data_IF_582657495146
#
_entry.id   IF_582657495146
#
_cell.length_a   1.000
_cell.length_b   1.000
_cell.length_c   1.000
_cell.angle_alpha   90.00
_cell.angle_beta   90.00
_cell.angle_gamma   90.00
#
_symmetry.space_group_name_H-M   'P 1'
#
loop_
_entity.id
_entity.type
_entity.pdbx_description
1 polymer ?
#
# COMPACT_ATOMS: atom_id res chain seq x y z
N UNK A 1 -14.42 14.64 -26.20
CA UNK A 1 -13.95 14.76 -25.12
C UNK A 1 -12.41 14.64 -24.93
N UNK A 2 -11.92 15.76 -23.97
CA UNK A 2 -10.66 15.60 -24.12
C UNK A 2 -9.59 15.07 -22.60
N UNK A 3 -8.80 13.93 -23.36
CA UNK A 3 -8.17 13.03 -22.41
C UNK A 3 -7.85 13.56 -21.45
N UNK A 4 -8.03 12.77 -19.96
CA UNK A 4 -7.70 12.87 -18.65
C UNK A 4 -6.32 13.78 -18.62
N UNK A 5 -5.84 14.40 -17.87
CA UNK A 5 -4.54 14.95 -17.71
C UNK A 5 -3.67 13.91 -17.14
N UNK A 6 -3.64 13.17 -16.27
CA UNK A 6 -3.32 12.14 -15.59
C UNK A 6 -2.66 11.10 -16.70
N UNK A 7 -3.78 10.52 -17.83
CA UNK A 7 -3.85 9.54 -18.28
C UNK A 7 -2.76 10.27 -19.52
N UNK A 8 -3.02 11.28 -19.67
CA UNK A 8 -1.86 11.82 -20.66
C UNK A 8 -0.12 11.73 -20.50
N UNK A 9 -0.13 11.94 -18.70
CA UNK A 9 1.04 11.87 -18.07
C UNK A 9 1.57 10.69 -18.02
N UNK A 10 0.75 9.65 -17.78
CA UNK A 10 1.13 8.32 -17.51
C UNK A 10 1.28 7.94 -19.06
N UNK A 11 1.06 7.96 -20.43
CA UNK A 11 1.55 7.46 -21.39
C UNK A 11 2.33 8.19 -21.83
N UNK A 12 3.24 9.51 -21.32
CA UNK A 12 4.30 10.09 -21.82
C UNK A 12 5.13 9.48 -21.05
N UNK A 13 5.38 8.89 -19.58
CA UNK A 13 6.08 8.23 -19.11
C UNK A 13 6.42 7.02 -18.51
N UNK A 14 5.52 6.32 -18.65
CA UNK A 14 5.28 4.87 -18.95
C UNK A 14 5.68 4.22 -20.13
N UNK A 15 6.65 3.88 -20.36
CA UNK A 15 7.26 3.01 -21.21
C UNK A 15 6.96 1.37 -21.53
N UNK A 16 6.08 1.15 -22.31
CA UNK A 16 5.57 -0.32 -22.57
C UNK A 16 7.08 -1.15 -23.13
N UNK A 17 7.63 -0.26 -24.23
CA UNK A 17 8.91 -1.60 -24.41
C UNK A 17 9.80 -2.16 -23.11
N UNK A 18 10.35 -1.12 -21.82
CA UNK A 18 10.76 -1.37 -21.01
C UNK A 18 9.67 -2.22 -19.80
N UNK A 19 8.51 -1.79 -20.02
CA UNK A 19 7.89 -3.10 -18.98
C UNK A 19 7.90 -4.44 -19.49
N UNK A 20 8.14 -4.78 -21.38
CA UNK A 20 7.61 -6.06 -22.04
C UNK A 20 9.62 -6.80 -21.30
N UNK A 21 10.33 -5.83 -21.47
CA UNK A 21 11.43 -6.46 -21.46
C UNK A 21 12.45 -6.66 -20.25
N UNK A 22 11.97 -5.95 -19.00
CA UNK A 22 11.69 -6.11 -17.26
C UNK A 22 10.79 -7.74 -17.11
N UNK A 23 9.82 -7.82 -17.55
CA UNK A 23 8.86 -8.75 -17.71
C UNK A 23 9.13 -9.96 -17.95
N UNK A 24 10.16 -9.91 -19.01
CA UNK A 24 11.13 -11.06 -19.29
C UNK A 24 12.29 -11.50 -18.46
N UNK A 25 12.16 -10.72 -17.63
CA UNK A 25 13.84 -10.60 -16.70
C UNK A 25 13.12 -11.57 -15.58
N UNK A 26 11.46 -11.51 -15.38
CA UNK A 26 11.20 -12.15 -14.32
C UNK A 26 9.98 -13.38 -14.38
N UNK A 27 10.65 -14.61 -14.35
CA UNK A 27 9.28 -15.67 -15.00
C UNK A 27 7.88 -15.65 -14.25
N UNK A 28 7.92 -15.62 -13.16
CA UNK A 28 6.95 -15.88 -12.20
C UNK A 28 6.08 -14.74 -12.06
N UNK A 29 6.57 -13.47 -12.08
CA UNK A 29 6.07 -12.18 -12.42
C UNK A 29 5.32 -12.30 -14.10
N UNK A 30 6.32 -12.56 -15.09
CA UNK A 30 5.88 -12.72 -16.29
C UNK A 30 4.70 -13.76 -16.77
N UNK A 31 4.85 -14.60 -15.53
CA UNK A 31 3.70 -15.82 -16.00
C UNK A 31 1.95 -15.77 -15.40
N UNK A 32 2.24 -15.10 -14.02
CA UNK A 32 1.18 -14.52 -13.07
C UNK A 32 0.40 -12.61 -13.73
N UNK A 33 1.67 -11.95 -14.77
CA UNK A 33 0.92 -10.64 -15.11
C UNK A 33 1.62 -10.89 -16.28
N UNK A 34 0.71 -11.44 -17.34
CA UNK A 34 1.37 -11.33 -18.60
C UNK A 34 1.24 -9.97 -19.30
N UNK A 35 1.90 -9.34 -20.19
CA UNK A 35 1.51 -8.49 -21.07
C UNK A 35 0.71 -7.55 -21.08
N UNK A 36 -0.42 -8.28 -21.67
CA UNK A 36 -1.65 -8.33 -22.33
C UNK A 36 -2.74 -7.84 -20.95
N UNK A 37 -2.77 -8.54 -19.72
CA UNK A 37 -3.38 -8.29 -18.83
C UNK A 37 -3.09 -6.82 -18.18
N UNK A 38 -1.74 -6.63 -18.21
CA UNK A 38 -1.28 -4.77 -17.44
C UNK A 38 -2.18 -3.83 -18.41
N UNK A 39 -2.16 -4.21 -20.14
CA UNK A 39 -2.28 -3.47 -20.94
C UNK A 39 -3.83 -3.13 -20.78
N UNK A 40 -4.99 -4.05 -20.44
CA UNK A 40 -6.11 -3.69 -20.21
C UNK A 40 -6.35 -2.89 -18.98
N UNK A 41 -5.31 -2.23 -18.41
CA UNK A 41 -5.36 -1.13 -17.12
C UNK A 41 -5.27 0.31 -18.37
N UNK A 42 -4.36 0.07 -19.44
CA UNK A 42 -4.23 1.62 -19.83
C UNK A 42 -5.69 3.09 -20.11
N UNK A 43 -7.01 2.07 -20.13
CA UNK A 43 -8.08 3.10 -20.51
C UNK A 43 -8.51 2.78 -19.50
N UNK A 44 -8.31 2.08 -17.99
CA UNK A 44 -9.57 2.23 -16.94
C UNK A 44 -9.00 3.24 -15.75
N UNK A 45 -10.03 4.21 -15.88
CA UNK A 45 -10.18 5.37 -14.85
C UNK A 45 -10.09 4.42 -13.15
N UNK A 46 -9.53 5.12 -12.24
CA UNK A 46 -8.78 6.34 -11.77
C UNK A 46 -7.61 6.53 -12.32
N UNK A 47 -6.75 5.43 -12.69
CA UNK A 47 -5.22 5.20 -12.39
C UNK A 47 -4.60 5.33 -13.80
N UNK A 48 -5.36 4.87 -14.97
CA UNK A 48 -5.05 4.36 -16.10
C UNK A 48 -3.68 3.77 -16.73
N UNK A 49 -3.77 3.09 -15.68
CA UNK A 49 -2.26 1.82 -15.83
C UNK A 49 -2.40 0.91 -14.87
N UNK A 50 -1.64 -0.60 -15.07
CA UNK A 50 -1.52 -1.22 -13.59
C UNK A 50 -0.40 -0.94 -12.83
N UNK A 51 -0.77 -1.05 -11.60
CA UNK A 51 0.62 -0.67 -10.36
C UNK A 51 1.47 -1.22 -10.96
N UNK A 52 1.93 -2.43 -11.09
CA UNK A 52 3.13 -3.53 -11.68
C UNK A 52 3.42 -2.61 -12.68
N UNK A 53 2.85 -2.52 -13.67
CA UNK A 53 3.37 -1.94 -15.06
C UNK A 53 3.89 -0.76 -15.05
N UNK A 54 3.47 0.17 -14.06
CA UNK A 54 4.07 1.72 -13.71
C UNK A 54 5.32 1.51 -13.36
N UNK A 55 5.42 0.63 -12.07
CA UNK A 55 6.86 0.32 -11.96
C UNK A 55 7.66 -0.27 -12.40
N UNK A 56 7.54 -1.42 -13.60
CA UNK A 56 8.43 -1.99 -13.96
C UNK A 56 8.50 -0.82 -15.68
N UNK A 57 7.92 0.19 -15.88
CA UNK A 57 8.07 1.10 -17.32
C UNK A 57 8.96 2.09 -16.09
N UNK A 58 9.23 2.41 -14.94
CA UNK A 58 9.34 3.63 -14.53
C UNK A 58 10.29 3.45 -13.31
N UNK A 59 10.67 2.56 -12.21
CA UNK A 59 11.68 1.84 -11.37
C UNK A 59 13.06 1.67 -11.89
N UNK A 60 14.10 2.39 -11.27
CA UNK A 60 15.42 2.06 -11.77
C UNK A 60 15.97 0.32 -11.25
N UNK A 61 15.11 0.16 -10.33
CA UNK A 61 16.20 -0.57 -8.60
C UNK A 61 15.13 -2.02 -9.20
N UNK A 62 16.08 -3.02 -9.01
CA UNK A 62 15.25 -4.63 -9.60
C UNK A 62 15.10 -4.81 -7.69
N UNK A 63 15.35 -4.97 -6.83
CA UNK A 63 15.20 -5.86 -5.84
C UNK A 63 13.71 -5.85 -5.42
N UNK A 64 13.24 -5.30 -5.90
CA UNK A 64 11.54 -5.54 -5.11
C UNK A 64 11.10 -6.62 -6.45
N UNK A 65 11.15 -6.24 -7.67
CA UNK A 65 10.93 -7.49 -8.77
C UNK A 65 11.67 -8.64 -8.19
N UNK A 66 12.83 -9.13 -7.94
CA UNK A 66 13.36 -10.31 -7.47
C UNK A 66 12.94 -10.40 -6.12
N UNK A 67 12.34 -9.82 -5.34
CA UNK A 67 11.72 -10.12 -4.75
C UNK A 67 10.17 -10.71 -4.34
N UNK A 68 9.85 -10.09 -5.02
CA UNK A 68 8.46 -9.77 -5.85
C UNK A 68 8.34 -11.52 -6.35
N UNK A 69 9.05 -11.17 -7.25
CA UNK A 69 9.05 -12.88 -8.09
C UNK A 69 9.73 -14.24 -7.20
N UNK A 70 10.25 -13.62 -6.40
CA UNK A 70 10.23 -15.21 -4.89
C UNK A 70 8.93 -15.10 -4.61
N UNK A 71 8.64 -14.45 -3.83
CA UNK A 71 7.62 -14.58 -3.52
C UNK A 71 6.11 -15.53 -4.68
N UNK A 72 6.27 -14.84 -5.71
CA UNK A 72 5.39 -15.65 -6.69
C UNK A 72 5.80 -16.98 -6.61
N UNK A 73 6.90 -17.42 -6.82
CA UNK A 73 7.50 -18.89 -7.32
C UNK A 73 7.29 -19.50 -6.16
N UNK A 74 7.21 -19.42 -4.99
CA UNK A 74 6.52 -19.72 -3.38
C UNK A 74 4.89 -19.78 -3.72
N UNK A 75 4.01 -18.85 -3.58
CA UNK A 75 2.62 -18.14 -3.75
C UNK A 75 1.96 -19.35 -4.88
N UNK A 76 2.69 -19.28 -6.04
CA UNK A 76 1.75 -19.91 -7.09
C UNK A 76 1.93 -21.84 -7.06
N UNK A 77 2.89 -22.37 -5.94
CA UNK A 77 3.02 -23.64 -5.80
C UNK A 77 2.19 -24.23 -4.55
N UNK A 78 1.64 -23.14 -4.17
CA UNK A 78 0.87 -23.65 -2.70
C UNK A 78 -0.78 -24.24 -2.76
N UNK A 79 -1.69 -25.30 -1.92
CA UNK A 79 -2.47 -25.69 -2.76
C UNK A 79 -3.69 -24.14 -2.73
N UNK A 80 -4.64 -24.28 -3.86
CA UNK A 80 -5.86 -23.41 -3.80
C UNK A 80 -5.41 -22.17 -4.37
N UNK A 81 -3.87 -22.08 -5.19
CA UNK A 81 -3.65 -20.62 -5.51
C UNK A 81 -4.40 -20.14 -6.80
N UNK A 82 -5.62 -21.23 -7.58
CA UNK A 82 -6.37 -20.77 -8.39
C UNK A 82 -7.74 -19.32 -7.51
N UNK A 83 -7.88 -19.29 -7.05
CA UNK A 83 -8.65 -18.66 -5.95
C UNK A 83 -8.38 -17.31 -5.33
N UNK A 84 -6.82 -16.80 -6.56
CA UNK A 84 -6.60 -15.77 -6.35
C UNK A 84 -6.50 -14.62 -8.01
N UNK A 85 -7.30 -16.00 -8.85
CA UNK A 85 -7.03 -15.36 -10.13
C UNK A 85 -8.08 -13.70 -10.62
N UNK A 86 -9.03 -13.79 -9.99
CA UNK A 86 -9.89 -12.54 -10.13
C UNK A 86 -8.72 -11.30 -9.59
N UNK A 87 -8.08 -11.34 -8.24
CA UNK A 87 -6.95 -10.23 -8.24
C UNK A 87 -6.04 -10.17 -8.82
N UNK A 88 -5.36 -10.74 -9.94
CA UNK A 88 -4.09 -10.89 -10.98
C UNK A 88 -4.90 -9.64 -11.76
N UNK A 89 -6.30 -9.54 -11.99
CA UNK A 89 -6.96 -9.06 -13.75
C UNK A 89 -7.35 -7.37 -13.06
N UNK A 90 -7.11 -6.91 -11.75
CA UNK A 90 -7.45 -6.13 -11.42
C UNK A 90 -6.29 -4.47 -11.41
N UNK A 91 -7.36 -3.77 -12.22
CA UNK A 91 -6.65 -2.62 -12.45
C UNK A 91 -6.97 -1.44 -10.67
N UNK A 92 -7.24 -2.02 -9.67
CA UNK A 92 -7.22 -1.67 -8.83
C UNK A 92 -6.13 -1.44 -8.13
N UNK A 93 -5.21 -0.69 -7.39
CA UNK A 93 -4.07 -1.10 -7.14
C UNK A 93 -4.24 -1.75 -5.86
N UNK A 94 -4.91 -1.20 -5.06
CA UNK A 94 -5.62 -1.80 -3.46
C UNK A 94 -5.52 -3.49 -3.90
N UNK A 95 -5.77 -4.15 -4.50
CA UNK A 95 -5.55 -5.63 -5.16
C UNK A 95 -4.54 -5.67 -5.13
N UNK A 96 -3.62 -5.48 -5.76
CA UNK A 96 -2.54 -5.34 -5.92
C UNK A 96 -1.48 -5.78 -5.20
N UNK A 97 -2.07 -4.31 -3.81
CA UNK A 97 -0.90 -4.57 -2.51
C UNK A 97 -1.82 -5.44 -2.07
N UNK A 98 -3.04 -5.63 -1.49
CA UNK A 98 -3.57 -6.98 -1.09
C UNK A 98 -2.70 -8.30 -1.23
N UNK A 99 -2.70 -8.37 -2.61
CA UNK A 99 -2.32 -9.88 -2.66
C UNK A 99 -0.29 -9.72 -2.53
N UNK A 100 0.22 -8.73 -2.93
CA UNK A 100 1.34 -8.75 -2.16
C UNK A 100 1.53 -9.09 -0.99
N UNK A 101 1.20 -8.45 -0.15
CA UNK A 101 0.65 -8.91 1.71
C UNK A 101 0.21 -10.40 1.99
N UNK A 102 -0.65 -10.92 1.25
CA UNK A 102 -1.00 -12.16 1.29
C UNK A 102 0.36 -12.85 1.06
N UNK A 103 1.18 -12.22 -0.13
CA UNK A 103 1.84 -13.83 -0.32
C UNK A 103 3.20 -13.17 0.42
N UNK A 104 3.54 -12.27 0.90
CA UNK A 104 4.65 -11.67 2.37
C UNK A 104 4.40 -12.99 3.40
N UNK A 105 3.03 -13.02 3.69
CA UNK A 105 2.57 -13.86 4.90
C UNK A 105 2.82 -15.37 4.77
N UNK A 106 2.17 -15.68 3.61
CA UNK A 106 2.03 -16.78 3.46
C UNK A 106 3.33 -17.18 3.07
N UNK A 107 4.47 -16.57 2.80
CA UNK A 107 5.87 -16.97 2.37
C UNK A 107 6.60 -16.78 4.18
N UNK A 108 5.85 -15.70 4.91
CA UNK A 108 6.50 -15.51 6.44
C UNK A 108 6.62 -17.42 7.07
N UNK A 109 5.16 -17.72 6.79
CA UNK A 109 4.74 -18.98 7.51
C UNK A 109 5.24 -20.29 6.90
N UNK A 110 5.73 -20.06 5.58
CA UNK A 110 5.99 -21.26 5.12
C UNK A 110 8.06 -21.47 5.43
N UNK A 111 8.42 -20.07 5.56
CA UNK A 111 9.82 -20.42 5.90
C UNK A 111 9.88 -20.72 7.21
N UNK A 112 9.15 -20.96 8.13
CA UNK A 112 9.29 -21.66 9.45
C UNK A 112 8.36 -22.71 9.16
N UNK A 113 8.28 -23.11 8.27
CA UNK A 113 8.33 -25.11 8.36
C UNK A 113 6.72 -25.38 8.50
N UNK A 114 5.54 -24.35 8.32
CA UNK A 114 4.47 -24.43 8.30
C UNK A 114 3.65 -24.78 6.63
N UNK A 115 2.68 -25.40 6.77
CA UNK A 115 1.87 -25.70 5.20
C UNK A 115 0.79 -24.74 5.37
N UNK A 116 0.70 -24.07 4.19
CA UNK A 116 0.05 -22.75 3.65
C UNK A 116 -0.87 -23.25 2.66
N UNK A 117 -1.99 -23.10 2.44
CA UNK A 117 -3.40 -23.27 2.11
C UNK A 117 -3.69 -22.07 1.69
N UNK A 118 -4.07 -21.41 0.46
CA UNK A 118 -5.23 -20.41 -0.07
C UNK A 118 -6.83 -21.06 -0.35
N UNK A 119 -7.50 -19.83 0.72
CA UNK A 119 -8.29 -20.25 0.80
C UNK A 119 -10.01 -19.61 -0.30
N UNK A 120 -10.47 -20.43 -0.68
CA UNK A 120 -11.50 -19.80 -1.49
C UNK A 120 -12.56 -19.01 -0.68
N UNK A 121 -13.11 -17.97 -1.24
CA UNK A 121 -13.85 -16.86 -1.12
C UNK A 121 -15.05 -17.14 -0.93
N UNK A 122 -16.38 -16.90 -0.14
CA UNK A 122 -16.09 -16.06 1.19
C UNK A 122 -15.35 -17.07 2.38
N UNK A 123 -13.96 -16.48 2.50
CA UNK A 123 -13.27 -17.60 3.85
C UNK A 123 -12.24 -16.73 3.61
N UNK A 124 -11.45 -16.52 5.02
CA UNK A 124 -10.11 -15.82 5.27
C UNK A 124 -9.18 -16.20 4.42
N UNK A 125 -8.16 -15.33 3.58
CA UNK A 125 -7.55 -15.79 2.87
C UNK A 125 -6.26 -16.95 2.73
N UNK A 126 -5.72 -17.21 4.27
CA UNK A 126 -5.05 -18.35 4.47
C UNK A 126 -5.58 -19.21 5.54
N UNK A 127 -5.03 -20.15 5.08
CA UNK A 127 -4.85 -21.24 6.27
C UNK A 127 -3.49 -21.96 6.42
N UNK A 128 -2.80 -21.91 7.90
CA UNK A 128 -1.55 -22.44 7.87
C UNK A 128 -1.95 -23.44 8.93
N UNK A 129 -1.65 -24.72 8.45
CA UNK A 129 -1.08 -25.80 9.63
C UNK A 129 0.40 -25.87 10.12
N UNK A 130 -0.02 -26.16 11.42
CA UNK A 130 1.42 -26.20 12.34
C UNK A 130 1.15 -27.09 13.02
N UNK A 131 2.23 -28.58 12.51
CA UNK A 131 1.81 -29.86 13.26
C UNK A 131 1.00 -30.28 13.15
N UNK A 132 0.09 -30.50 13.77
CA UNK A 132 -1.36 -31.53 14.24
C UNK A 132 -2.63 -29.96 14.51
N UNK A 133 -1.88 -28.65 14.36
CA UNK A 133 -2.77 -28.05 14.82
C UNK A 133 -2.78 -27.10 13.15
N UNK A 134 -4.16 -26.33 13.38
CA UNK A 134 -4.53 -24.90 12.45
C UNK A 134 -4.94 -24.16 12.98
N UNK A 135 -4.77 -22.92 11.92
CA UNK A 135 -5.52 -21.35 11.98
C UNK A 135 -5.54 -20.75 11.02
N UNK A 136 -6.73 -19.57 10.68
CA UNK A 136 -7.22 -18.93 9.42
C UNK A 136 -6.35 -17.67 9.66
N UNK A 137 -5.66 -17.20 8.79
CA UNK A 137 -4.91 -15.63 8.34
C UNK A 137 -5.83 -14.76 7.16
N UNK A 138 -6.60 -13.82 8.10
CA UNK A 138 -6.92 -12.80 6.89
C UNK A 138 -5.84 -11.46 7.31
N UNK A 139 -5.60 -11.03 5.87
CA UNK A 139 -4.60 -10.28 5.54
C UNK A 139 -5.53 -9.12 5.21
N UNK A 140 -4.82 -7.48 5.31
CA UNK A 140 -5.10 -6.60 5.33
C UNK A 140 -3.89 -5.52 5.02
N UNK A 141 -4.13 -4.76 4.23
CA UNK A 141 -3.64 -3.75 3.58
C UNK A 141 -4.38 -3.00 4.31
N UNK A 142 -3.73 -1.73 4.96
CA UNK A 142 -4.72 -0.68 5.73
C UNK A 142 -3.63 0.52 5.00
N UNK A 143 -4.78 1.40 4.03
CA UNK A 143 -3.62 2.91 4.18
C UNK A 143 -4.27 3.72 3.36
N UNK A 144 -5.53 4.23 3.89
CA UNK A 144 -6.36 5.16 3.46
C UNK A 144 -6.51 5.86 2.36
N UNK A 145 -6.37 6.75 2.20
CA UNK A 145 -6.29 8.44 1.10
C UNK A 145 -5.23 7.77 0.85
N UNK A 146 -3.66 7.42 1.79
CA UNK A 146 -2.37 7.50 1.46
C UNK A 146 -2.43 6.46 0.23
N UNK A 147 -2.73 5.70 -0.10
CA UNK A 147 -2.66 5.26 -1.40
C UNK A 147 -2.72 5.76 -2.68
N UNK A 148 -3.82 6.72 -2.63
CA UNK A 148 -3.66 7.63 -3.43
C UNK A 148 -2.30 8.58 -3.82
N UNK A 149 -2.33 9.45 -2.25
CA UNK A 149 -1.44 10.08 -2.10
C UNK A 149 0.67 9.49 -2.80
N UNK A 150 0.57 8.24 -2.99
CA UNK A 150 1.64 7.71 -2.99
C UNK A 150 1.65 7.57 -4.81
N UNK A 151 0.94 7.28 -5.26
CA UNK A 151 0.51 7.68 -6.81
C UNK A 151 0.59 8.96 -7.32
N UNK A 152 0.36 10.00 -6.90
CA UNK A 152 0.06 11.21 -6.84
C UNK A 152 1.13 11.59 -6.89
N UNK A 153 2.20 11.51 -5.67
CA UNK A 153 3.78 11.33 -5.59
C UNK A 153 4.34 11.15 -6.78
N UNK A 154 4.25 9.86 -7.07
CA UNK A 154 5.05 8.66 -7.92
C UNK A 154 5.08 9.77 -9.40
N UNK A 155 4.12 10.10 -9.74
CA UNK A 155 3.55 10.42 -10.91
C UNK A 155 4.25 12.32 -10.71
N UNK A 156 4.28 12.95 -9.78
CA UNK A 156 5.25 14.06 -9.47
C UNK A 156 6.77 14.35 -9.81
N UNK A 157 7.45 12.73 -9.20
CA UNK A 157 8.49 12.78 -9.35
C UNK A 157 9.14 11.97 -10.73
N UNK A 158 8.15 11.79 -11.38
CA UNK A 158 8.48 11.86 -13.24
C UNK A 158 8.18 12.86 -13.67
N UNK A 159 7.35 13.98 -13.66
CA UNK A 159 7.20 15.54 -13.95
C UNK A 159 8.02 16.43 -13.89
N UNK A 160 8.85 16.28 -12.36
CA UNK A 160 10.10 16.91 -12.18
C UNK A 160 10.71 16.27 -11.10
N UNK A 161 11.45 15.70 -10.36
CA UNK A 161 12.31 15.71 -9.44
C UNK A 161 11.94 16.71 -7.75
N UNK A 162 11.93 17.77 -8.11
CA UNK A 162 11.79 18.74 -6.84
C UNK A 162 10.53 18.89 -6.72
N UNK A 163 9.47 18.35 -6.99
CA UNK A 163 8.28 18.01 -6.65
C UNK A 163 8.03 17.64 -5.09
N UNK A 164 7.75 18.01 -4.39
CA UNK A 164 7.48 17.33 -2.74
C UNK A 164 5.61 17.51 -2.92
N UNK A 165 5.31 16.19 -2.32
CA UNK A 165 3.93 15.99 -1.50
C UNK A 165 4.33 16.05 -0.36
N UNK A 166 3.42 17.12 0.71
CA UNK A 166 3.61 17.01 2.13
C UNK A 166 1.78 17.17 2.43
N UNK A 167 1.77 16.95 3.55
CA UNK A 167 0.78 16.99 4.15
C UNK A 167 0.75 17.08 5.83
N UNK A 168 -0.63 17.30 6.95
CA UNK A 168 -0.59 17.37 8.03
C UNK A 168 -0.45 15.66 8.78
N UNK A 169 0.47 15.44 9.36
CA UNK A 169 0.62 14.28 10.02
C UNK A 169 -0.67 13.99 11.28
N UNK A 170 -0.97 12.55 11.56
CA UNK A 170 -2.37 12.27 12.00
C UNK A 170 -3.66 12.76 11.85
N UNK A 171 -3.70 13.53 10.00
CA UNK A 171 -5.39 13.98 10.09
C UNK A 171 -5.37 13.15 8.86
N UNK A 172 -6.95 13.58 8.10
CA UNK A 172 -7.38 12.69 7.03
C UNK A 172 -7.22 13.70 6.16
N UNK A 173 -6.57 12.74 5.26
CA UNK A 173 -6.37 13.19 3.76
C UNK A 173 -8.05 13.80 2.64
N UNK A 174 -8.64 14.47 3.03
CA UNK A 174 -9.56 14.70 2.15
C UNK A 174 -9.80 14.32 0.56
N UNK A 175 -9.78 13.36 0.37
CA UNK A 175 -9.33 12.83 -0.94
C UNK A 175 -10.81 11.93 -1.43
N UNK A 176 -11.27 12.21 -2.16
CA UNK A 176 -13.06 11.28 -3.03
C UNK A 176 -12.24 9.89 -3.00
N UNK A 177 -13.46 9.13 -2.55
CA UNK A 177 -13.12 7.59 -2.46
C UNK A 177 -13.90 6.86 -3.46
N UNK A 178 -14.91 7.77 -4.16
CA UNK A 178 -15.35 6.93 -5.38
C UNK A 178 -14.83 7.15 -6.35
N UNK A 179 -14.99 6.31 -7.49
CA UNK A 179 -14.61 6.53 -8.91
C UNK A 179 -14.62 7.67 -9.68
N UNK A 180 -15.29 8.52 -9.93
CA UNK A 180 -15.94 9.29 -10.31
C UNK A 180 -15.18 10.62 -9.61
N UNK A 181 -14.95 10.65 -8.69
CA UNK A 181 -14.82 11.60 -7.68
C UNK A 181 -13.10 11.97 -7.84
N UNK A 182 -12.70 11.00 -7.58
CA UNK A 182 -11.30 10.45 -7.74
C UNK A 182 -10.66 10.88 -8.91
N UNK A 183 -11.80 10.41 -10.21
CA UNK A 183 -10.67 10.46 -11.74
C UNK A 183 -10.60 11.99 -11.99
N UNK A 184 -11.83 13.03 -11.43
CA UNK A 184 -11.77 14.20 -11.70
C UNK A 184 -10.71 14.73 -10.75
N UNK A 185 -10.80 14.74 -9.69
CA UNK A 185 -9.83 14.91 -9.12
C UNK A 185 -8.38 14.93 -9.50
N UNK A 186 -7.96 13.65 -9.85
CA UNK A 186 -6.73 13.75 -10.24
C UNK A 186 -6.47 14.42 -11.52
N UNK A 187 -7.88 14.52 -12.66
CA UNK A 187 -7.54 15.48 -14.01
C UNK A 187 -7.86 17.07 -13.19
N UNK A 188 -7.91 17.35 -12.45
CA UNK A 188 -8.08 18.81 -11.90
C UNK A 188 -6.91 19.16 -11.39
N UNK A 189 -6.10 18.09 -10.39
CA UNK A 189 -4.74 18.36 -10.09
C UNK A 189 -3.61 17.82 -10.61
N UNK A 190 -3.65 17.18 -11.96
CA UNK A 190 -2.34 17.04 -12.85
C UNK A 190 -2.60 17.85 -14.44
N UNK A 191 -3.92 18.79 -14.40
CA UNK A 191 -4.37 19.65 -15.39
C UNK A 191 -2.73 20.88 -15.55
N UNK A 192 -2.35 21.59 -14.83
CA UNK A 192 -1.37 22.53 -15.24
C UNK A 192 0.04 21.93 -15.76
N UNK A 193 -0.03 20.65 -15.65
CA UNK A 193 1.56 20.00 -15.57
C UNK A 193 1.49 19.92 -17.53
N UNK A 194 0.07 19.76 -17.79
CA UNK A 194 0.72 19.41 -19.22
C UNK A 194 1.32 19.98 -20.27
N UNK A 195 1.30 21.54 -19.32
CA UNK A 195 1.45 22.61 -20.16
C UNK A 195 3.31 22.95 -19.23
N UNK A 196 4.18 22.51 -20.34
CA UNK A 196 5.58 22.76 -19.70
C UNK A 196 6.51 23.99 -19.13
N UNK A 197 5.17 25.25 -19.66
CA UNK A 197 5.67 26.22 -19.58
C UNK A 197 5.24 26.93 -17.79
N UNK A 198 4.46 25.83 -17.50
CA UNK A 198 3.40 26.39 -15.90
C UNK A 198 4.91 26.10 -15.05
N UNK A 199 5.01 24.78 -15.28
CA UNK A 199 6.25 24.40 -13.88
C UNK A 199 7.70 25.17 -14.31
N UNK A 200 8.16 25.04 -15.44
CA UNK A 200 9.15 26.15 -16.11
C UNK A 200 9.02 27.47 -14.96
N UNK A 201 7.89 28.19 -14.66
CA UNK A 201 7.53 29.18 -14.45
C UNK A 201 7.80 28.86 -12.56
N UNK A 202 7.40 28.20 -12.11
CA UNK A 202 7.32 27.56 -10.85
C UNK A 202 8.88 27.18 -10.20
N UNK A 203 9.43 26.78 -10.51
CA UNK A 203 11.21 26.29 -10.93
C UNK A 203 12.00 27.74 -11.27
N UNK A 204 11.49 28.40 -11.74
CA UNK A 204 11.88 30.32 -11.74
C UNK A 204 11.73 30.65 -10.91
N UNK A 205 10.55 30.77 -9.60
CA UNK A 205 10.08 31.29 -8.85
C UNK A 205 11.08 30.57 -7.80
N UNK A 206 11.62 29.34 -7.29
CA UNK A 206 12.10 28.86 -6.33
C UNK A 206 13.56 29.09 -6.41
N UNK A 207 14.06 29.99 -7.43
CA UNK A 207 14.85 30.24 -6.63
C UNK A 207 15.21 32.02 -6.21
N UNK A 208 14.13 32.56 -5.79
CA UNK A 208 13.70 33.23 -4.52
C UNK A 208 12.89 33.33 -3.48
N UNK A 209 12.07 32.45 -3.35
CA UNK A 209 11.74 31.93 -2.41
C UNK A 209 11.06 30.27 -2.48
N UNK A 210 11.49 29.93 -1.33
CA UNK A 210 10.89 28.11 -1.50
C UNK A 210 10.31 27.96 -0.33
N UNK A 211 9.82 26.89 -0.28
CA UNK A 211 8.92 26.38 -0.94
C UNK A 211 8.07 27.03 -1.77
N UNK A 212 8.18 26.99 -3.03
CA UNK A 212 7.05 27.23 -3.72
C UNK A 212 5.89 26.38 -4.21
N UNK A 213 4.72 26.49 -3.40
CA UNK A 213 2.77 26.29 -3.75
C UNK A 213 2.57 25.97 -5.26
N UNK A 214 2.46 24.53 -5.51
CA UNK A 214 1.82 24.42 -6.27
C UNK A 214 0.46 24.34 -5.72
N UNK A 215 -0.65 24.51 -7.28
CA UNK A 215 -1.95 24.14 -6.85
C UNK A 215 -2.46 22.43 -6.55
N UNK A 216 -3.50 22.27 -5.68
CA UNK A 216 -3.68 21.40 -5.19
C UNK A 216 -5.22 21.45 -5.04
N UNK A 217 -6.29 21.06 -5.51
CA UNK A 217 -7.97 20.86 -5.74
C UNK A 217 -8.12 20.52 -3.97
N UNK A 218 -8.88 21.22 -3.37
CA UNK A 218 -9.63 20.96 -1.76
C UNK A 218 -9.22 19.99 -1.01
N UNK A 219 -7.96 19.96 -0.96
CA UNK A 219 -7.30 18.67 -0.16
C UNK A 219 -6.47 18.76 0.93
N UNK A 220 -6.38 17.68 1.72
CA UNK A 220 -5.52 18.28 3.13
C UNK A 220 -3.81 17.87 3.22
N UNK A 221 -3.25 18.17 1.63
CA UNK A 221 -2.04 18.35 1.53
C UNK A 221 -1.50 18.98 0.52
N UNK A 222 -0.04 19.50 0.67
CA UNK A 222 0.14 20.42 -0.11
C UNK A 222 1.31 19.82 -0.85
N UNK A 223 1.82 20.74 -2.53
CA UNK A 223 2.27 20.49 -3.19
C UNK A 223 3.11 21.21 -3.41
N UNK A 224 4.54 21.71 -3.55
CA UNK A 224 5.29 22.57 -3.55
C UNK A 224 6.35 21.68 -4.63
N UNK A 225 7.26 23.01 -5.28
CA UNK A 225 8.54 22.60 -5.81
C UNK A 225 10.03 23.39 -4.04
N UNK A 226 10.57 22.28 -4.78
CA UNK A 226 12.06 22.75 -3.92
C UNK A 226 12.84 23.10 -4.60
N UNK A 227 13.52 24.73 -3.94
CA UNK A 227 14.44 25.25 -4.43
C UNK A 227 15.67 24.37 -3.96
N UNK A 228 16.94 25.22 -4.74
CA UNK A 228 18.95 24.29 -4.30
C UNK A 228 19.21 25.28 -3.46
N UNK A 229 18.36 26.20 -2.76
CA UNK A 229 18.83 27.35 -1.86
C UNK A 229 18.27 26.83 -0.08
N UNK A 230 18.82 26.35 0.70
CA UNK A 230 18.56 25.85 1.74
C UNK A 230 18.15 27.45 2.83
N UNK A 231 18.67 28.46 2.67
CA UNK A 231 18.77 29.69 3.78
C UNK A 231 17.62 30.34 3.33
N UNK A 232 16.89 30.03 2.29
CA UNK A 232 15.86 31.07 1.72
C UNK A 232 14.55 29.98 1.87
N UNK A 233 14.75 28.60 2.68
CA UNK A 233 13.48 27.51 3.13
C UNK A 233 12.78 28.52 4.18
N UNK A 234 11.22 28.73 3.79
CA UNK A 234 10.32 28.70 4.61
C UNK A 234 9.10 27.98 5.18
N UNK A 235 9.20 27.03 6.22
CA UNK A 235 8.43 25.81 6.83
C UNK A 235 6.59 26.70 5.96
N UNK A 236 6.48 25.31 5.29
CA UNK A 236 5.15 25.36 4.68
C UNK A 236 3.69 25.10 5.79
N UNK A 237 4.51 24.09 7.08
CA UNK A 237 3.48 23.35 8.04
C UNK A 237 3.88 22.92 9.34
N UNK A 238 3.46 23.60 10.64
CA UNK A 238 4.13 23.41 11.82
C UNK A 238 2.75 22.64 12.10
N UNK A 239 1.84 22.31 11.54
CA UNK A 239 0.45 21.48 13.21
C UNK A 239 0.74 19.55 12.73
N UNK A 240 0.57 18.91 13.40
CA UNK A 240 -0.07 17.90 13.53
C UNK A 240 -1.16 17.66 13.82
N UNK A 241 -1.95 16.35 13.94
CA UNK A 241 -3.24 16.37 14.40
C UNK A 241 -3.12 15.66 15.53
N UNK A 242 -4.17 15.13 16.61
CA UNK A 242 -3.83 14.45 17.70
C UNK A 242 -3.34 12.64 17.48
N UNK A 243 -1.99 12.95 17.85
CA UNK A 243 -1.48 10.97 17.78
C UNK A 243 -2.06 10.22 18.32
N UNK A 244 -2.56 10.20 19.24
CA UNK A 244 -3.23 9.57 20.27
C UNK A 244 -4.70 9.26 19.84
N UNK A 245 -5.74 10.44 19.20
CA UNK A 245 -6.93 10.30 18.79
C UNK A 245 -6.93 9.29 17.31
N UNK A 246 -5.89 9.90 16.57
CA UNK A 246 -5.50 9.07 15.54
C UNK A 246 -5.16 7.74 15.81
N UNK A 247 -4.18 7.18 16.61
CA UNK A 247 -4.48 5.51 16.83
C UNK A 247 -5.49 5.08 17.28
N UNK A 248 -6.14 5.38 17.79
CA UNK A 248 -7.55 4.69 18.82
C UNK A 248 -8.19 4.72 17.82
N UNK A 249 -8.43 5.74 16.82
CA UNK A 249 -9.51 5.66 15.61
C UNK A 249 -9.15 4.57 14.41
N UNK A 250 -7.29 5.04 13.96
CA UNK A 250 -7.05 3.55 13.43
C UNK A 250 -7.59 2.17 13.76
N UNK A 251 -7.01 2.19 15.09
CA UNK A 251 -7.00 0.41 15.72
C UNK A 251 -8.70 0.49 15.59
N UNK A 252 -9.59 1.05 15.97
CA UNK A 252 -10.80 0.45 15.95
C UNK A 252 -11.33 0.19 14.34
N UNK A 253 -11.14 0.99 13.20
CA UNK A 253 -11.46 1.03 11.99
C UNK A 253 -10.49 -0.33 11.75
N UNK A 254 -9.70 -0.47 11.78
CA UNK A 254 -9.09 -2.02 11.73
C UNK A 254 -9.69 -3.61 11.93
N UNK A 255 -10.11 -3.20 13.29
CA UNK A 255 -11.42 -4.24 13.80
C UNK A 255 -12.41 -4.15 13.20
N UNK A 256 -13.01 -3.24 13.03
CA UNK A 256 -14.36 -2.62 12.76
C UNK A 256 -14.44 -2.97 11.03
N UNK A 257 -13.41 -2.83 10.12
CA UNK A 257 -13.63 -3.13 8.68
C UNK A 257 -13.87 -4.54 8.13
N UNK A 258 -12.90 -5.55 9.41
CA UNK A 258 -12.64 -6.84 9.13
C UNK A 258 -13.46 -7.86 9.89
N UNK A 259 -13.82 -7.60 11.07
CA UNK A 259 -14.33 -8.38 12.10
C UNK A 259 -15.44 -9.15 11.48
N UNK A 260 -16.23 -8.73 10.58
CA UNK A 260 -17.70 -9.22 10.30
C UNK A 260 -17.12 -10.03 8.81
N UNK A 261 -16.00 -9.58 7.80
CA UNK A 261 -15.77 -9.93 6.82
C UNK A 261 -15.51 -11.35 6.37
N UNK A 262 -15.29 -11.81 5.57
CA UNK A 262 -14.32 -13.32 4.94
C UNK A 262 -15.07 -14.38 6.12
N UNK A 263 -16.26 -14.60 6.24
CA UNK A 263 -17.29 -14.90 7.32
C UNK A 263 -16.13 -15.85 8.74
N UNK A 264 -15.26 -14.89 9.05
CA UNK A 264 -14.47 -15.03 10.29
C UNK A 264 -15.01 -15.59 11.46
N UNK A 265 -16.35 -14.81 12.11
CA UNK A 265 -16.94 -16.10 12.69
C UNK A 265 -17.27 -17.37 12.47
N UNK A 266 -16.91 -18.21 11.29
CA UNK A 266 -16.90 -19.09 11.37
C UNK A 266 -15.76 -20.18 10.77
N UNK A 267 -14.36 -19.23 11.21
CA UNK A 267 -13.11 -19.85 11.04
C UNK A 267 -12.20 -19.40 12.19
N UNK A 268 -12.39 -20.90 13.11
CA UNK A 268 -11.59 -19.70 14.63
C UNK A 268 -10.54 -21.41 14.53
N UNK A 269 -9.71 -21.55 15.11
CA UNK A 269 -9.11 -19.85 15.18
C UNK A 269 -8.27 -19.10 14.39
N UNK A 270 -8.59 -17.60 14.66
CA UNK A 270 -8.85 -16.78 12.90
C UNK A 270 -7.31 -15.61 13.87
N UNK A 271 -6.42 -15.24 12.96
CA UNK A 271 -6.24 -13.63 12.76
C UNK A 271 -6.02 -13.03 11.99
N UNK A 272 -6.13 -11.58 12.35
CA UNK A 272 -5.77 -10.49 11.50
C UNK A 272 -4.58 -10.04 11.46
N UNK A 273 -4.22 -10.35 10.10
CA UNK A 273 -2.89 -10.20 9.89
C UNK A 273 -2.57 -8.52 9.07
N UNK A 274 -2.38 -6.75 9.72
CA UNK A 274 -2.40 -5.85 9.16
C UNK A 274 -1.41 -5.61 8.58
N UNK A 275 -1.41 -5.04 7.36
CA UNK A 275 0.17 -4.60 7.17
C UNK A 275 -0.34 -2.72 6.69
N UNK A 276 0.39 -1.92 7.67
CA UNK A 276 -0.03 -0.49 7.40
C UNK A 276 1.16 0.09 7.04
N UNK A 277 1.74 -0.58 5.24
CA UNK A 277 2.53 -0.16 4.87
C UNK A 277 2.05 1.32 4.06
N UNK A 278 3.53 2.01 4.41
CA UNK A 278 3.05 3.77 3.66
C UNK A 278 2.11 4.51 4.70
N UNK A 279 2.22 4.64 5.65
CA UNK A 279 1.54 5.03 7.21
C UNK A 279 2.81 5.51 8.20
N UNK A 280 3.47 6.21 7.39
CA UNK A 280 4.42 6.79 8.55
C UNK A 280 3.95 7.24 9.81
N UNK A 281 2.96 8.32 9.61
CA UNK A 281 2.15 8.90 10.85
C UNK A 281 1.97 7.39 11.83
N UNK A 282 1.54 6.91 11.10
CA UNK A 282 1.21 5.42 12.65
C UNK A 282 2.05 4.76 13.05
N UNK A 283 3.13 4.17 12.07
CA UNK A 283 4.69 4.49 12.33
C UNK A 283 5.39 5.02 13.62
N UNK A 284 5.17 6.71 13.25
CA UNK A 284 5.56 7.37 14.84
C UNK A 284 4.77 7.50 15.53
N UNK A 285 3.58 7.17 15.97
CA UNK A 285 2.72 7.28 16.81
C UNK A 285 3.25 5.60 17.82
N UNK A 286 3.32 4.85 16.72
CA UNK A 286 3.56 3.68 17.88
C UNK A 286 5.23 3.92 17.96
N UNK A 287 6.08 4.43 17.68
CA UNK A 287 7.34 4.57 18.21
C UNK A 287 7.44 4.92 19.03
N UNK A 288 6.39 6.93 19.17
CA UNK A 288 6.46 7.03 20.36
C UNK A 288 5.76 6.25 21.65
N UNK A 289 4.56 5.52 21.32
CA UNK A 289 3.87 4.56 22.59
C UNK A 289 5.18 4.10 23.25
N UNK A 290 5.72 3.00 22.38
CA UNK A 290 6.99 2.23 22.89
C UNK A 290 7.92 2.80 23.11
N UNK A 291 8.50 3.80 23.02
CA UNK A 291 9.33 4.72 23.89
C UNK A 291 9.32 5.11 25.41
N UNK A 292 7.49 4.97 25.62
CA UNK A 292 7.23 5.08 27.03
C UNK A 292 6.58 4.22 27.31
N UNK A 293 6.71 2.85 26.94
CA UNK A 293 6.66 1.56 27.70
C UNK A 293 5.26 1.17 27.64
N UNK A 294 4.01 2.27 27.03
CA UNK A 294 2.92 1.97 26.75
C UNK A 294 1.96 1.09 25.91
N UNK A 295 1.59 0.16 25.50
CA UNK A 295 0.95 -0.43 24.40
C UNK A 295 -0.41 -0.17 24.27
N UNK A 296 -1.19 0.32 23.15
CA UNK A 296 -2.18 0.68 22.93
C UNK A 296 -2.79 -0.31 23.08
N UNK A 297 -4.41 0.20 23.35
CA UNK A 297 -5.46 -1.23 24.14
C UNK A 297 -6.23 -1.10 22.38
N UNK A 298 -6.27 -2.13 22.31
CA UNK A 298 -7.22 -3.14 21.06
C UNK A 298 -8.48 -3.94 21.41
N UNK A 299 -9.25 -3.84 21.41
CA UNK A 299 -10.44 -4.65 21.36
C UNK A 299 -11.02 -5.02 20.04
N UNK A 300 -10.37 -6.87 20.47
CA UNK A 300 -11.02 -7.62 19.33
C UNK A 300 -12.58 -8.31 19.02
N UNK A 301 -13.17 -7.73 19.56
CA UNK A 301 -14.16 -8.05 19.56
C UNK A 301 -14.59 -9.68 19.52
N UNK A 302 -15.99 -10.34 19.26
CA UNK A 302 -15.92 -11.88 19.48
C UNK A 302 -15.57 -12.34 18.22
N UNK A 303 -15.08 -12.34 17.29
CA UNK A 303 -14.93 -12.72 15.78
C UNK A 303 -13.46 -13.22 15.18
N UNK A 304 -12.46 -12.12 16.13
CA UNK A 304 -11.59 -12.70 16.13
C UNK A 304 -10.51 -12.86 17.32
N UNK A 305 -9.74 -13.55 16.96
CA UNK A 305 -8.90 -14.63 18.07
C UNK A 305 -7.53 -13.62 18.19
N UNK A 306 -7.07 -12.81 16.96
CA UNK A 306 -5.75 -12.09 17.33
C UNK A 306 -5.54 -10.92 16.26
N UNK A 307 -5.06 -9.92 16.88
CA UNK A 307 -4.51 -9.48 15.51
C UNK A 307 -2.46 -9.12 15.46
N UNK A 308 -2.00 -8.73 14.56
CA UNK A 308 -0.64 -8.39 14.06
C UNK A 308 -0.61 -7.16 13.45
N UNK A 309 0.04 -6.49 13.95
CA UNK A 309 -0.05 -4.71 12.51
C UNK A 309 1.03 -5.05 13.08
N UNK A 310 1.56 -4.71 11.26
CA UNK A 310 3.07 -4.89 10.43
C UNK A 310 3.21 -2.98 10.09
N UNK A 311 4.76 -3.12 10.10
CA UNK A 311 5.28 -1.45 9.07
C UNK A 311 6.16 -2.58 8.25
N UNK A 312 5.25 -3.58 7.31
CA UNK A 312 6.05 -4.27 6.47
C UNK A 312 6.42 -3.33 5.36
N UNK A 313 7.78 -3.27 5.00
CA UNK A 313 7.49 -2.61 3.59
C UNK A 313 7.38 -3.51 2.54
N UNK A 314 7.84 -3.23 1.38
CA UNK A 314 7.73 -3.87 -0.02
C UNK A 314 8.14 -5.06 -0.99
N UNK A 315 9.35 -4.89 0.63
CA UNK A 315 10.61 -5.68 -0.40
C UNK A 315 11.39 -6.61 1.27
N UNK A 316 10.25 -6.41 2.14
CA UNK A 316 10.28 -7.36 3.50
C UNK A 316 9.56 -8.30 4.00
N UNK A 317 9.70 -9.18 4.73
CA UNK A 317 8.89 -10.16 5.20
C UNK A 317 8.15 -9.43 6.70
N UNK A 318 7.13 -10.50 7.23
CA UNK A 318 6.58 -10.13 8.39
C UNK A 318 8.00 -10.43 9.17
N UNK A 319 8.22 -9.84 10.59
CA UNK A 319 9.17 -10.19 11.77
C UNK A 319 8.71 -9.61 13.06
N UNK A 320 9.36 -10.29 14.26
CA UNK A 320 8.92 -9.34 15.26
C UNK A 320 9.69 -7.76 14.98
N UNK A 321 10.08 -7.69 14.52
CA UNK A 321 11.09 -6.77 14.26
C UNK A 321 10.23 -5.22 13.52
N UNK A 322 9.35 -5.58 12.81
CA UNK A 322 8.49 -4.49 11.87
C UNK A 322 6.86 -5.24 12.62
N UNK A 323 6.85 -5.74 13.63
CA UNK A 323 5.48 -5.74 14.53
C UNK A 323 5.02 -4.46 15.21
N UNK A 324 4.27 -3.84 15.16
CA UNK A 324 3.98 -2.84 15.64
C UNK A 324 3.41 -2.96 17.11
N UNK A 325 2.47 -4.04 16.30
CA UNK A 325 1.12 -4.34 17.63
C UNK A 325 0.88 -6.23 17.52
N UNK A 326 0.85 -6.81 18.59
CA UNK A 326 0.60 -8.02 18.57
C UNK A 326 -0.15 -8.24 20.22
N UNK A 327 -1.61 -8.84 19.56
CA UNK A 327 -2.65 -9.49 20.37
C UNK A 327 -3.15 -10.38 20.02
N UNK A 328 -3.06 -11.41 21.14
CA UNK A 328 -3.67 -13.01 20.77
C UNK A 328 -3.95 -12.69 21.60
N UNK A 329 -5.24 -13.95 22.00
CA UNK A 329 -6.24 -14.60 22.38
C UNK A 329 -5.96 -15.92 22.74
N UNK A 330 -6.60 -16.77 24.09
CA UNK A 330 -6.04 -17.54 24.22
C UNK A 330 -6.60 -19.17 23.35
N UNK A 331 -7.26 -18.97 22.20
CA UNK A 331 -7.57 -19.85 21.58
C UNK A 331 -6.23 -20.08 20.41
N UNK A 332 -5.55 -18.93 20.09
CA UNK A 332 -4.51 -19.13 19.14
C UNK A 332 -3.36 -19.52 20.09
N UNK A 333 -3.16 -18.83 21.64
CA UNK A 333 -2.09 -19.05 22.58
C UNK A 333 -2.06 -20.99 22.41
N UNK A 334 -3.20 -21.23 22.46
CA UNK A 334 -2.98 -23.11 22.06
C UNK A 334 -2.22 -23.53 21.53
N UNK A 335 -2.70 -22.67 20.19
CA UNK A 335 -1.61 -23.37 19.07
C UNK A 335 0.03 -22.96 19.12
N UNK A 336 0.50 -22.03 19.57
CA UNK A 336 1.42 -20.91 19.80
C UNK A 336 2.91 -21.66 20.20
N UNK A 337 3.19 -22.82 20.35
CA UNK A 337 3.72 -24.05 20.74
C UNK A 337 4.39 -23.91 19.24
N UNK A 338 3.97 -23.70 18.13
CA UNK A 338 4.84 -23.59 16.61
C UNK A 338 4.64 -22.34 15.92
N UNK A 339 4.55 -20.84 16.68
CA UNK A 339 4.12 -20.04 15.99
C UNK A 339 5.28 -18.98 16.44
N UNK A 340 6.36 -18.25 16.41
CA UNK A 340 6.97 -17.40 16.76
C UNK A 340 6.91 -16.44 15.71
N UNK A 341 5.69 -15.64 16.21
CA UNK A 341 6.02 -13.91 15.33
C UNK A 341 6.69 -12.98 15.47
#
# INVERSE_FOLDING_TARGET
MNSAAHKKLIHNYLNWEDVEKRLDSYEFIKAVYPIKDLLCCSETAPYYCHYLAWRLGTWKRDEFFEFFNDLLKIGVKLEGWENNKNLLKSCDYDVFWGLLWQLQVAKFFCDQGHTVTWMNSPAPDLRVTAGESYFFVECYTYRKSFRILSFIEELFLKIDPRIRVDYRACTKLSIPDDKNGLNRFLDELFRPYIKPEFLREKIRESKTCQPVELPVPDAAFHLYVEGDDPSKYVPSCNATGGPDLYLKNVLHELIKNKQNSNKLSKHHPNILAVNCILQHDLEWVFDEHQAVGEQPSIDLGKNLDGVLVFRCGINELPSPRNCLLRRIGPALEAVRGHVDF
#
